data_IF_177112327142
#
_entry.id   IF_177112327142
#
_cell.length_a   1.000
_cell.length_b   1.000
_cell.length_c   1.000
_cell.angle_alpha   90.00
_cell.angle_beta   90.00
_cell.angle_gamma   90.00
#
_symmetry.space_group_name_H-M   'P 1'
#
loop_
_entity.id
_entity.type
_entity.pdbx_description
1 polymer ?
#
# COMPACT_ATOMS: atom_id res chain seq x y z
N UNK A 1 -18.76 0.89 7.43
CA UNK A 1 -18.05 0.57 6.60
C UNK A 1 -17.32 -0.62 6.01
N UNK A 2 -17.87 -1.31 5.11
CA UNK A 2 -17.14 -2.80 4.35
C UNK A 2 -16.29 -3.69 4.77
N UNK A 3 -15.02 -2.57 4.21
CA UNK A 3 -13.71 -2.65 4.63
C UNK A 3 -12.86 -3.27 5.78
N UNK A 4 -13.75 -2.26 6.56
CA UNK A 4 -13.03 -2.55 8.12
C UNK A 4 -12.97 -3.69 8.87
N UNK A 5 -14.92 -4.09 8.18
CA UNK A 5 -15.24 -5.58 8.73
C UNK A 5 -14.72 -6.37 8.16
N UNK A 6 -14.89 -6.21 6.65
CA UNK A 6 -13.39 -7.64 5.95
C UNK A 6 -12.37 -7.61 6.68
N UNK A 7 -11.98 -6.68 7.15
CA UNK A 7 -10.18 -6.89 7.98
C UNK A 7 -9.98 -7.41 8.71
N UNK A 8 -11.49 -6.78 10.14
CA UNK A 8 -11.48 -7.54 11.18
C UNK A 8 -11.86 -8.99 11.71
N UNK A 9 -12.42 -9.19 10.50
CA UNK A 9 -13.24 -10.62 10.80
C UNK A 9 -13.14 -11.66 9.39
N UNK A 10 -11.81 -11.52 9.14
CA UNK A 10 -11.38 -11.79 7.45
C UNK A 10 -11.39 -13.35 7.58
N UNK A 11 -11.29 -14.14 8.88
CA UNK A 11 -11.06 -15.46 8.88
C UNK A 11 -12.23 -15.99 9.09
N UNK A 12 -13.56 -15.09 9.73
CA UNK A 12 -14.59 -15.32 9.46
C UNK A 12 -15.45 -15.55 8.03
N UNK A 13 -15.53 -14.36 7.56
CA UNK A 13 -15.52 -14.00 6.16
C UNK A 13 -15.25 -15.48 5.05
N UNK A 14 -13.68 -15.34 5.21
CA UNK A 14 -13.18 -16.71 4.50
C UNK A 14 -14.16 -17.66 4.40
N UNK A 15 -14.19 -18.16 5.70
CA UNK A 15 -14.70 -19.43 5.98
C UNK A 15 -15.96 -19.98 5.87
N UNK A 16 -16.68 -19.09 6.42
CA UNK A 16 -18.28 -18.68 6.28
C UNK A 16 -19.13 -18.02 5.04
N UNK A 17 -18.58 -17.21 4.96
CA UNK A 17 -19.52 -15.88 3.94
C UNK A 17 -19.02 -16.18 2.79
N UNK A 18 -17.40 -16.57 2.71
CA UNK A 18 -16.93 -16.70 1.13
C UNK A 18 -18.15 -17.70 0.28
N UNK A 19 -18.71 -17.37 -1.06
CA UNK A 19 -19.69 -18.18 -1.41
C UNK A 19 -18.50 -19.41 -3.05
N UNK A 20 -17.29 -18.77 -2.94
CA UNK A 20 -16.37 -19.81 -3.71
C UNK A 20 -14.90 -20.61 -2.72
N UNK A 21 -15.94 -20.49 -1.72
CA UNK A 21 -14.81 -21.18 -0.33
C UNK A 21 -14.64 -22.52 -0.78
N UNK A 22 -15.49 -23.66 -1.38
CA UNK A 22 -14.97 -24.91 -1.68
C UNK A 22 -14.60 -25.18 -2.95
N UNK A 23 -13.90 -23.63 -3.94
CA UNK A 23 -13.67 -24.37 -5.21
C UNK A 23 -12.27 -24.09 -5.09
N UNK A 24 -11.38 -24.85 -5.55
CA UNK A 24 -9.92 -25.31 -5.26
C UNK A 24 -9.10 -24.12 -5.78
N UNK A 25 -8.27 -23.99 -5.57
CA UNK A 25 -7.53 -22.63 -5.87
C UNK A 25 -8.16 -21.19 -5.96
N UNK A 26 -8.96 -21.22 -5.44
CA UNK A 26 -9.76 -19.60 -5.47
C UNK A 26 -9.22 -18.64 -5.33
N UNK A 27 -8.91 -17.47 -5.44
CA UNK A 27 -8.34 -16.01 -5.38
C UNK A 27 -9.30 -15.18 -4.95
N UNK A 28 -10.38 -15.68 -4.29
CA UNK A 28 -11.84 -14.98 -3.79
C UNK A 28 -11.75 -14.44 -2.31
N UNK A 29 -11.23 -15.81 -1.78
CA UNK A 29 -11.27 -15.02 -0.70
C UNK A 29 -12.03 -14.10 0.32
N UNK A 30 -13.35 -14.17 0.24
CA UNK A 30 -14.57 -13.27 0.78
C UNK A 30 -14.50 -11.94 0.09
N UNK A 31 -14.08 -11.96 -1.27
CA UNK A 31 -14.04 -10.72 -2.12
C UNK A 31 -15.63 -10.55 -2.46
N UNK A 32 -16.05 -12.06 -2.93
CA UNK A 32 -17.65 -11.52 -3.43
C UNK A 32 -19.02 -11.30 -2.16
N UNK A 33 -18.26 -11.34 -0.94
CA UNK A 33 -19.12 -10.87 0.12
C UNK A 33 -19.22 -9.44 0.58
N UNK A 34 -17.50 -9.46 0.21
CA UNK A 34 -17.16 -7.32 0.57
C UNK A 34 -17.90 -6.41 -0.67
N UNK A 35 -17.84 -7.04 -1.92
CA UNK A 35 -18.81 -6.58 -3.07
C UNK A 35 -19.87 -6.48 -3.13
N UNK A 36 -20.86 -7.46 -2.17
CA UNK A 36 -22.26 -7.32 -2.02
C UNK A 36 -22.48 -6.18 -0.87
N UNK A 37 -21.56 -6.09 -0.19
CA UNK A 37 -21.78 -5.41 0.90
C UNK A 37 -21.70 -3.79 0.67
N UNK A 38 -20.50 -3.84 -0.44
CA UNK A 38 -20.78 -2.45 -0.64
C UNK A 38 -21.50 -1.82 -1.97
N UNK A 39 -21.85 -2.83 -2.96
CA UNK A 39 -23.36 -3.20 -3.66
C UNK A 39 -24.53 -1.93 -3.11
N UNK A 40 -25.05 -2.51 -1.35
CA UNK A 40 -25.83 -2.10 -0.75
C UNK A 40 -25.63 -1.31 0.17
N UNK A 41 -24.69 -0.58 0.40
CA UNK A 41 -24.30 0.84 1.11
C UNK A 41 -24.36 1.31 -0.19
N UNK A 42 -24.30 1.58 -1.65
CA UNK A 42 -24.24 2.19 -2.71
C UNK A 42 -26.41 2.53 -3.25
N UNK A 43 -26.47 1.50 -2.70
CA UNK A 43 -28.42 1.56 -3.26
C UNK A 43 -28.87 2.42 -1.89
N UNK A 44 -28.66 2.03 -0.46
CA UNK A 44 -29.16 2.97 0.32
C UNK A 44 -28.82 4.15 0.19
N UNK A 45 -27.98 4.80 -0.59
CA UNK A 45 -27.36 6.13 -0.63
C UNK A 45 -27.97 6.99 -1.74
N UNK A 46 -29.27 7.27 -1.71
CA UNK A 46 -29.94 8.37 -3.00
C UNK A 46 -29.29 9.81 -2.50
N UNK A 47 -28.57 9.79 -1.18
CA UNK A 47 -27.51 10.88 -1.54
C UNK A 47 -26.28 10.88 -1.78
N UNK A 48 -25.45 11.74 -2.36
CA UNK A 48 -23.85 11.54 -2.67
C UNK A 48 -23.60 11.45 -1.09
N UNK A 49 -22.66 10.53 -0.69
CA UNK A 49 -22.30 9.50 0.73
C UNK A 49 -21.06 9.68 -0.01
N UNK A 50 -20.60 11.22 0.72
CA UNK A 50 -19.01 11.36 0.56
C UNK A 50 -18.64 10.29 1.85
N UNK A 51 -17.65 9.92 1.43
CA UNK A 51 -16.83 8.70 1.72
C UNK A 51 -15.96 9.54 2.67
N UNK A 52 -16.23 10.30 4.34
CA UNK A 52 -15.26 11.07 4.87
C UNK A 52 -14.74 9.67 5.64
N UNK A 53 -13.68 9.17 5.11
CA UNK A 53 -12.90 8.42 5.72
C UNK A 53 -11.95 9.17 6.59
N UNK A 54 -13.00 9.44 8.00
CA UNK A 54 -12.74 10.31 9.20
C UNK A 54 -11.54 9.09 9.99
N UNK A 55 -10.35 9.49 9.04
CA UNK A 55 -9.41 8.44 10.18
C UNK A 55 -8.56 7.57 9.19
N UNK A 56 -8.29 8.01 8.04
CA UNK A 56 -7.07 7.69 7.12
C UNK A 56 -6.47 8.69 7.23
N UNK A 57 -5.62 9.34 8.11
CA UNK A 57 -4.57 10.12 9.14
C UNK A 57 -3.80 8.68 9.56
N UNK A 58 -3.85 7.62 9.40
CA UNK A 58 -3.38 6.44 9.28
C UNK A 58 -1.69 6.83 8.65
N UNK A 59 -1.19 8.15 9.07
CA UNK A 59 0.19 7.70 8.53
C UNK A 59 0.73 6.78 8.97
N UNK A 60 0.98 5.91 8.46
CA UNK A 60 1.89 4.64 8.42
C UNK A 60 3.31 5.19 8.16
N UNK A 61 4.07 5.82 9.17
CA UNK A 61 5.24 6.09 9.46
C UNK A 61 6.08 4.77 9.31
N UNK A 62 5.92 3.88 8.72
CA UNK A 62 7.09 2.65 8.78
C UNK A 62 7.92 3.28 8.24
N UNK A 63 9.42 3.43 9.50
CA UNK A 63 10.92 3.42 9.55
C UNK A 63 10.85 4.40 7.87
N UNK A 64 11.00 6.10 8.23
CA UNK A 64 11.93 6.67 7.19
C UNK A 64 12.73 5.41 7.03
N UNK A 65 13.43 5.07 5.87
CA UNK A 65 14.62 4.04 4.96
C UNK A 65 15.73 5.06 5.51
N UNK A 66 15.86 3.99 6.60
CA UNK A 66 17.38 4.86 7.53
C UNK A 66 18.49 3.23 6.61
N UNK A 67 18.76 4.39 5.13
CA UNK A 67 20.06 2.99 4.69
C UNK A 67 21.41 3.86 5.70
N UNK A 68 21.98 2.80 6.76
CA UNK A 68 23.32 3.01 6.83
C UNK A 68 23.88 3.41 6.52
N UNK A 69 24.53 4.64 6.60
CA UNK A 69 25.62 4.97 5.23
C UNK A 69 26.69 4.35 5.81
N UNK A 70 27.07 3.19 5.79
CA UNK A 70 28.31 2.25 6.18
C UNK A 70 29.27 2.48 4.66
N UNK A 71 29.11 3.89 4.68
CA UNK A 71 31.09 4.08 3.70
C UNK A 71 32.06 3.31 4.80
N UNK A 72 31.90 2.33 5.29
CA UNK A 72 33.38 1.85 5.53
C UNK A 72 34.47 2.03 4.41
N UNK A 73 35.10 2.49 3.91
CA UNK A 73 35.97 3.16 3.41
C UNK A 73 37.09 2.14 3.70
N UNK A 74 36.95 0.89 3.68
CA UNK A 74 38.04 -0.04 3.23
C UNK A 74 38.86 -0.21 2.45
N UNK A 75 40.09 0.55 2.49
CA UNK A 75 41.30 0.77 1.71
C UNK A 75 41.09 0.00 0.71
N UNK A 76 41.12 0.00 -0.76
CA UNK A 76 40.90 -0.36 -2.17
C UNK A 76 42.40 -1.54 -1.62
N UNK A 77 41.64 -2.67 -1.94
CA UNK A 77 43.23 -4.03 -2.78
C UNK A 77 42.15 -4.07 -4.31
N UNK A 78 43.31 -3.50 -5.03
CA UNK A 78 43.32 -3.36 -6.43
C UNK A 78 42.50 -4.56 -7.07
N UNK A 79 41.15 -4.18 -7.75
CA UNK A 79 41.06 -5.22 -9.02
C UNK A 79 41.19 -3.76 -10.20
N UNK A 80 41.39 -4.29 -11.57
CA UNK A 80 41.31 -3.56 -12.20
C UNK A 80 40.18 -3.79 -13.35
N UNK A 81 39.33 -3.02 -13.02
CA UNK A 81 38.44 -3.02 -13.77
C UNK A 81 37.30 -2.18 -13.63
N UNK A 82 37.33 -0.80 -14.35
CA UNK A 82 37.40 0.70 -14.46
C UNK A 82 35.41 0.58 -14.38
N UNK A 83 34.55 0.55 -13.17
CA UNK A 83 33.25 0.43 -13.33
C UNK A 83 33.36 1.84 -12.83
N UNK A 84 33.00 3.08 -13.66
CA UNK A 84 32.58 4.67 -13.52
C UNK A 84 31.74 4.54 -12.11
N UNK A 85 31.85 4.77 -10.82
CA UNK A 85 30.46 4.40 -10.13
C UNK A 85 30.27 5.99 -10.20
N UNK A 86 29.55 6.91 -10.86
CA UNK A 86 28.66 7.92 -10.88
C UNK A 86 27.85 7.64 -9.84
N UNK A 87 28.45 8.71 -8.59
CA UNK A 87 27.40 8.34 -7.29
C UNK A 87 26.69 9.82 -7.15
N UNK A 88 25.92 10.24 -8.14
CA UNK A 88 25.16 11.09 -8.21
C UNK A 88 23.96 11.04 -7.30
N UNK A 89 24.16 11.57 -6.02
CA UNK A 89 22.81 12.04 -5.53
C UNK A 89 22.12 13.52 -6.02
N UNK A 90 21.36 13.07 -6.45
CA UNK A 90 19.84 14.11 -7.72
C UNK A 90 19.08 14.21 -5.73
N UNK A 91 19.23 15.82 -5.16
CA UNK A 91 18.51 16.56 -4.66
C UNK A 91 16.89 16.22 -4.95
N UNK A 92 16.39 15.62 -6.13
CA UNK A 92 15.40 15.80 -6.67
C UNK A 92 14.12 14.61 -5.67
N UNK A 93 14.58 13.66 -4.87
CA UNK A 93 13.92 13.12 -4.28
C UNK A 93 13.50 13.85 -3.10
N UNK A 94 14.04 14.96 -2.90
CA UNK A 94 13.29 16.17 -1.16
C UNK A 94 12.59 17.09 -1.65
N UNK A 95 11.50 17.42 -3.06
CA UNK A 95 11.20 18.31 -3.33
C UNK A 95 9.94 17.54 -4.08
N UNK A 96 9.29 17.85 -2.77
CA UNK A 96 7.60 17.75 -3.48
C UNK A 96 7.25 18.34 -4.74
N UNK A 97 6.70 17.96 -5.91
CA UNK A 97 6.44 18.02 -7.72
C UNK A 97 5.34 19.34 -7.48
N UNK A 98 5.56 20.25 -7.60
CA UNK A 98 4.44 21.58 -7.52
C UNK A 98 4.55 21.85 -9.13
N UNK A 99 2.65 22.28 -9.32
CA UNK A 99 2.84 22.24 -10.43
C UNK A 99 3.05 24.27 -10.81
N UNK A 100 3.76 24.77 -12.03
CA UNK A 100 4.19 25.99 -12.28
C UNK A 100 3.09 27.13 -11.72
N UNK A 101 3.73 28.45 -11.25
CA UNK A 101 2.96 29.11 -10.75
C UNK A 101 2.78 30.11 -11.70
N UNK A 102 1.27 30.89 -12.08
CA UNK A 102 1.31 32.03 -12.92
C UNK A 102 1.80 33.16 -12.56
#
# INVERSE_FOLDING_TARGET
>A
MPLVNYVVNYDYIVKNLCENRNVPQSTCKGKCYVEKELAKTEKQSNSPQTIKIAGLDVFISYDILSFPSQLNAELLTEIPDSSYFNSHSSEYFSRIFHPPLA
#
